data_IF_284587466811
#
_entry.id   IF_284587466811
#
_cell.length_a   1.000
_cell.length_b   1.000
_cell.length_c   1.000
_cell.angle_alpha   90.00
_cell.angle_beta   90.00
_cell.angle_gamma   90.00
#
_symmetry.space_group_name_H-M   'P 1'
#
loop_
_entity.id
_entity.type
_entity.pdbx_description
1 polymer ?
#
# COMPACT_ATOMS: atom_id res chain seq x y z
N UNK A 1 7.45 -23.95 -1.53
CA UNK A 1 6.95 -24.02 -3.16
C UNK A 1 7.04 -24.93 -3.52
N UNK A 2 5.48 -25.00 -4.38
CA UNK A 2 5.45 -25.69 -5.18
C UNK A 2 5.90 -25.10 -6.25
N UNK A 3 6.24 -25.71 -7.48
CA UNK A 3 7.00 -25.33 -8.71
C UNK A 3 5.88 -24.90 -9.32
N UNK A 4 5.34 -26.63 -9.43
CA UNK A 4 3.66 -26.44 -10.10
C UNK A 4 3.01 -24.89 -9.96
N UNK A 5 2.97 -23.95 -9.09
CA UNK A 5 2.00 -22.73 -8.79
C UNK A 5 2.72 -21.59 -9.54
N UNK A 6 3.69 -21.53 -9.24
CA UNK A 6 4.76 -20.78 -9.43
C UNK A 6 4.81 -20.60 -11.47
N UNK A 7 5.13 -22.12 -12.26
CA UNK A 7 4.71 -22.64 -12.91
C UNK A 7 3.73 -21.71 -13.92
N UNK A 8 2.48 -21.73 -13.04
CA UNK A 8 1.11 -21.41 -13.43
C UNK A 8 0.57 -19.83 -13.57
N UNK A 9 0.98 -19.61 -12.67
CA UNK A 9 1.12 -17.70 -12.23
C UNK A 9 1.96 -17.12 -12.72
N UNK A 10 3.56 -17.38 -13.81
CA UNK A 10 3.90 -17.36 -14.59
C UNK A 10 3.38 -17.68 -16.39
N UNK A 11 2.57 -18.59 -16.39
CA UNK A 11 1.76 -18.75 -17.89
C UNK A 11 0.82 -17.63 -17.38
N UNK A 12 0.19 -17.44 -16.43
CA UNK A 12 -0.93 -16.20 -16.34
C UNK A 12 -0.35 -14.90 -16.90
N UNK A 13 0.87 -14.45 -16.20
CA UNK A 13 1.61 -13.44 -16.31
C UNK A 13 1.78 -13.01 -18.20
N UNK A 14 2.30 -14.49 -18.39
CA UNK A 14 2.56 -14.63 -19.79
C UNK A 14 1.36 -13.76 -20.79
N UNK A 15 0.32 -14.55 -20.42
CA UNK A 15 -0.68 -15.12 -21.42
C UNK A 15 -1.68 -13.53 -21.35
N UNK A 16 -1.53 -12.38 -20.27
CA UNK A 16 -2.35 -11.32 -20.08
C UNK A 16 -1.76 -10.27 -20.31
N UNK A 17 -2.12 -9.01 -20.47
CA UNK A 17 -1.89 -7.71 -20.57
C UNK A 17 -2.81 -6.85 -19.89
N UNK A 18 -3.70 -7.28 -18.99
CA UNK A 18 -4.19 -6.60 -18.06
C UNK A 18 -4.57 -7.22 -16.71
N UNK A 19 -3.27 -7.33 -15.92
CA UNK A 19 -2.79 -7.37 -14.41
C UNK A 19 -3.12 -6.18 -13.98
N UNK A 20 -3.96 -6.60 -12.58
CA UNK A 20 -4.24 -5.63 -11.51
C UNK A 20 -3.50 -5.93 -10.54
N UNK A 21 -2.63 -5.39 -9.69
CA UNK A 21 -1.98 -5.87 -8.10
C UNK A 21 -2.57 -4.91 -7.24
N UNK A 22 -2.94 -5.69 -6.36
CA UNK A 22 -3.60 -4.75 -4.99
C UNK A 22 -2.94 -5.24 -3.96
N UNK A 23 -2.37 -4.14 -2.84
CA UNK A 23 -1.21 -4.24 -1.96
C UNK A 23 -1.60 -3.59 -0.63
N UNK A 24 -1.27 -4.28 0.43
CA UNK A 24 -1.52 -3.49 1.79
C UNK A 24 0.54 -3.56 2.38
N UNK A 25 0.48 -3.25 3.15
CA UNK A 25 1.96 -3.16 3.88
C UNK A 25 2.43 -3.75 4.32
N UNK A 26 2.72 -5.49 4.16
CA UNK A 26 3.55 -6.15 3.83
C UNK A 26 3.54 -6.74 2.70
N UNK A 27 3.56 -5.33 1.94
CA UNK A 27 4.13 -5.38 0.30
C UNK A 27 5.75 -5.02 0.84
N UNK A 28 5.95 -3.91 1.68
CA UNK A 28 6.79 -2.85 2.21
C UNK A 28 7.32 -3.49 3.40
N UNK A 29 7.46 -4.67 3.85
CA UNK A 29 8.20 -5.60 4.91
C UNK A 29 9.33 -5.72 4.70
N UNK A 30 9.84 -6.17 3.12
CA UNK A 30 10.94 -6.71 2.52
C UNK A 30 12.12 -5.04 2.12
N UNK A 31 11.56 -3.97 2.73
CA UNK A 31 11.96 -2.39 2.74
C UNK A 31 12.44 -1.91 4.15
N UNK A 32 12.15 -2.61 4.63
CA UNK A 32 12.42 -3.07 6.53
C UNK A 32 10.95 -1.93 7.43
N UNK A 33 9.73 -1.68 6.20
CA UNK A 33 8.58 -0.73 6.90
C UNK A 33 7.33 -2.01 7.84
N UNK A 34 7.97 -1.96 9.13
CA UNK A 34 6.54 -2.54 9.35
C UNK A 34 5.41 -2.90 8.74
N UNK A 35 4.81 -3.62 8.83
CA UNK A 35 3.12 -3.61 8.62
C UNK A 35 2.64 -3.11 10.02
N UNK A 36 1.04 -3.34 10.19
CA UNK A 36 0.19 -2.64 11.22
C UNK A 36 -0.02 -4.12 12.10
N UNK A 37 -0.41 -4.76 11.65
CA UNK A 37 -1.32 -6.32 12.31
C UNK A 37 -0.04 -7.41 12.62
N UNK A 38 0.85 -8.05 11.91
CA UNK A 38 1.52 -8.54 12.18
C UNK A 38 2.18 -8.98 13.20
N UNK A 39 2.86 -10.02 13.88
CA UNK A 39 3.53 -10.55 15.04
C UNK A 39 4.32 -9.17 15.62
N UNK A 40 4.83 -8.81 14.65
CA UNK A 40 6.15 -7.93 15.24
C UNK A 40 5.36 -6.63 14.37
N UNK A 41 4.13 -6.07 14.24
CA UNK A 41 3.72 -4.85 13.40
C UNK A 41 3.59 -3.70 14.33
N UNK A 42 3.11 -2.46 13.79
CA UNK A 42 2.90 -1.59 14.96
C UNK A 42 1.66 -1.63 15.86
N UNK A 43 1.07 -2.62 15.86
CA UNK A 43 -0.41 -2.04 16.65
C UNK A 43 -0.20 -3.41 17.87
N UNK A 44 1.07 -4.52 17.93
CA UNK A 44 1.40 -4.71 18.67
C UNK A 44 3.11 -4.28 19.62
N UNK A 45 3.06 -3.12 19.34
CA UNK A 45 3.76 -2.11 19.93
C UNK A 45 3.21 -1.45 21.38
N UNK A 46 3.86 -1.26 22.17
CA UNK A 46 3.25 -0.59 23.54
C UNK A 46 3.24 1.67 23.20
N UNK A 47 2.03 1.92 23.15
CA UNK A 47 1.76 3.33 22.99
C UNK A 47 0.74 3.54 24.39
N UNK A 48 1.29 4.94 24.23
CA UNK A 48 -0.40 5.38 25.15
C UNK A 48 -2.15 5.68 24.86
N UNK A 49 -2.17 5.45 23.47
CA UNK A 49 -3.01 5.19 22.75
C UNK A 49 -3.09 4.45 21.84
N UNK A 50 -3.55 3.56 21.08
CA UNK A 50 -4.08 3.05 20.22
C UNK A 50 -3.77 3.35 19.07
N UNK A 51 -2.58 3.14 18.09
CA UNK A 51 -2.19 3.69 16.81
C UNK A 51 -3.29 3.89 15.87
N UNK A 52 -4.26 2.96 16.08
CA UNK A 52 -5.78 3.54 14.94
C UNK A 52 -6.26 5.14 15.70
N UNK A 53 -6.52 5.20 17.19
CA UNK A 53 -7.04 6.17 17.62
C UNK A 53 -6.05 7.22 17.35
N UNK A 54 -4.69 7.02 17.45
CA UNK A 54 -3.54 8.08 16.96
C UNK A 54 -3.03 8.60 15.48
N UNK A 55 -3.94 7.56 14.79
CA UNK A 55 -3.70 8.35 13.26
C UNK A 55 -5.42 8.60 12.71
N UNK A 56 -6.58 8.60 13.74
CA UNK A 56 -7.95 9.00 13.60
C UNK A 56 -7.66 10.81 13.44
N UNK A 57 -8.72 10.90 12.04
CA UNK A 57 -8.87 12.19 12.16
C UNK A 57 -9.40 13.55 13.44
N UNK A 58 -10.08 12.89 14.21
CA UNK A 58 -10.25 13.49 15.75
C UNK A 58 -9.40 13.75 16.36
N UNK A 59 -8.51 12.95 16.66
CA UNK A 59 -7.02 12.63 17.51
C UNK A 59 -6.38 13.96 17.01
N UNK A 60 -6.63 13.62 15.55
CA UNK A 60 -5.02 14.57 14.81
C UNK A 60 -5.46 16.23 14.84
N UNK A 61 -6.60 16.51 14.99
CA UNK A 61 -7.22 17.86 15.57
C UNK A 61 -7.18 18.17 17.23
N UNK A 62 -7.41 17.33 17.75
CA UNK A 62 -7.61 17.35 19.47
C UNK A 62 -6.02 17.33 19.86
N UNK A 63 -5.27 16.20 19.42
CA UNK A 63 -4.16 15.82 20.01
C UNK A 63 -2.59 16.11 18.96
N UNK A 64 -2.61 16.85 18.53
CA UNK A 64 -2.15 17.26 16.95
C UNK A 64 -0.44 17.11 17.46
N UNK A 65 0.13 17.46 18.57
CA UNK A 65 1.65 17.68 19.34
C UNK A 65 1.77 16.18 19.03
N UNK A 66 1.07 15.24 19.51
CA UNK A 66 1.22 13.86 20.22
C UNK A 66 1.14 13.05 18.57
N UNK A 67 0.39 13.55 17.66
CA UNK A 67 0.12 12.76 16.59
C UNK A 67 1.44 13.50 15.55
N UNK A 68 2.07 14.25 15.71
CA UNK A 68 3.25 14.69 15.07
C UNK A 68 4.12 13.88 15.21
N UNK A 69 4.62 13.77 16.55
CA UNK A 69 5.50 12.88 17.47
C UNK A 69 5.55 11.72 16.56
N UNK A 70 4.48 10.71 17.09
CA UNK A 70 4.22 9.80 16.96
C UNK A 70 4.26 9.62 14.94
N UNK A 71 3.66 10.41 14.52
CA UNK A 71 3.96 10.32 12.41
C UNK A 71 5.13 10.36 12.18
N UNK A 72 5.97 11.16 13.00
CA UNK A 72 7.50 11.40 12.82
C UNK A 72 8.57 10.13 12.59
N UNK A 73 8.32 9.48 13.82
CA UNK A 73 8.39 8.13 14.51
C UNK A 73 8.43 6.97 14.12
N UNK A 74 6.86 6.63 13.42
CA UNK A 74 6.17 5.53 13.42
C UNK A 74 6.17 5.90 11.49
N UNK A 75 5.72 6.53 10.93
CA UNK A 75 4.76 6.70 9.70
C UNK A 75 6.13 7.91 8.72
N UNK A 76 7.31 8.13 8.63
CA UNK A 76 7.95 8.23 8.08
C UNK A 76 9.33 7.71 7.43
N UNK A 77 8.96 7.01 6.86
CA UNK A 77 10.17 6.19 6.54
C UNK A 77 10.49 6.37 5.11
N UNK A 78 11.16 7.43 5.43
CA UNK A 78 11.71 8.14 4.08
C UNK A 78 12.90 7.71 3.08
N UNK A 79 13.44 7.05 3.86
CA UNK A 79 14.84 6.52 3.77
C UNK A 79 14.65 4.92 3.09
N UNK A 80 13.23 4.11 3.54
CA UNK A 80 13.22 3.07 2.30
C UNK A 80 13.54 2.59 1.32
N UNK A 81 13.64 1.40 0.47
CA UNK A 81 14.30 1.23 -0.61
C UNK A 81 12.81 0.21 -1.05
N UNK A 82 13.14 0.51 -2.32
CA UNK A 82 12.15 -0.60 -3.32
C UNK A 82 12.59 -1.92 -3.14
N UNK A 83 11.61 -2.64 -2.65
CA UNK A 83 12.13 -4.05 -2.55
C UNK A 83 11.81 -5.16 -4.12
N UNK A 84 12.20 -6.13 -4.02
CA UNK A 84 11.91 -7.14 -5.12
C UNK A 84 10.68 -7.34 -5.30
N UNK A 85 9.45 -6.95 -4.80
CA UNK A 85 7.97 -6.63 -5.39
C UNK A 85 7.62 -5.83 -6.19
N UNK A 86 8.02 -4.55 -5.45
CA UNK A 86 7.87 -3.37 -6.16
C UNK A 86 9.11 -3.21 -7.70
N UNK A 87 9.73 -3.35 -7.46
CA UNK A 87 10.80 -3.97 -8.39
C UNK A 87 10.27 -4.75 -9.61
N UNK A 88 9.55 -5.87 -9.29
CA UNK A 88 8.31 -7.26 -10.21
C UNK A 88 7.81 -6.18 -10.75
N UNK A 89 6.87 -5.28 -9.92
CA UNK A 89 5.84 -4.93 -10.17
C UNK A 89 5.63 -3.67 -11.70
N UNK A 90 6.73 -3.47 -11.20
CA UNK A 90 7.57 -1.96 -12.30
C UNK A 90 7.73 -2.54 -13.47
N UNK A 91 8.32 -3.70 -13.73
CA UNK A 91 9.20 -4.69 -14.84
C UNK A 91 7.54 -4.93 -15.71
N UNK A 92 6.69 -5.70 -15.22
CA UNK A 92 6.08 -5.55 -15.42
C UNK A 92 4.85 -4.91 -16.06
N UNK A 93 5.02 -3.09 -15.31
CA UNK A 93 4.19 -2.35 -15.90
C UNK A 93 5.12 -1.98 -17.44
N UNK A 94 5.98 -2.25 -16.68
CA UNK A 94 7.20 -1.41 -18.41
C UNK A 94 6.87 -2.03 -19.71
N UNK A 95 6.48 -3.71 -19.27
CA UNK A 95 6.74 -4.67 -20.30
C UNK A 95 4.89 -4.51 -20.83
N UNK A 96 4.16 -3.50 -20.32
CA UNK A 96 2.51 -3.51 -20.93
C UNK A 96 1.78 -5.12 -20.29
N UNK A 97 2.38 -5.49 -19.18
CA UNK A 97 1.73 -6.10 -18.89
C UNK A 97 0.64 -6.09 -17.37
N UNK A 98 1.54 -5.03 -16.50
CA UNK A 98 0.67 -4.37 -15.22
C UNK A 98 -0.50 -3.17 -15.62
N UNK A 99 -1.25 -3.08 -15.63
CA UNK A 99 -2.41 -2.25 -16.06
C UNK A 99 -2.40 -1.03 -14.68
N UNK A 100 -2.31 -1.65 -13.46
CA UNK A 100 -2.08 -0.83 -12.75
C UNK A 100 -2.09 -1.61 -10.91
N UNK A 101 -1.93 -0.71 -10.34
CA UNK A 101 -1.39 -0.85 -9.16
C UNK A 101 -2.49 -0.24 -8.19
N UNK A 102 -3.06 -0.76 -7.17
CA UNK A 102 -4.43 -0.25 -6.04
C UNK A 102 -3.31 -0.75 -5.23
N UNK A 103 -3.10 0.35 -4.37
CA UNK A 103 -2.04 0.13 -3.28
C UNK A 103 -3.06 0.95 -1.81
N UNK A 104 -2.97 0.38 -0.46
CA UNK A 104 -2.86 0.61 0.53
C UNK A 104 -1.78 1.28 1.81
N UNK A 105 -0.63 1.56 0.92
CA UNK A 105 0.37 1.90 1.25
C UNK A 105 0.72 3.49 0.84
N UNK A 106 0.99 4.33 1.97
CA UNK A 106 1.04 5.41 1.96
C UNK A 106 3.17 5.93 1.81
N UNK A 107 3.79 5.05 1.92
CA UNK A 107 5.14 4.81 1.79
C UNK A 107 5.81 5.68 -0.14
N UNK A 108 5.00 5.46 -0.54
CA UNK A 108 5.88 5.84 -2.34
C UNK A 108 6.66 4.74 -2.58
N UNK A 109 6.66 3.76 -2.20
CA UNK A 109 8.03 3.11 -2.76
C UNK A 109 7.78 2.11 -4.00
N UNK A 110 6.40 2.33 -5.01
CA UNK A 110 5.60 1.69 -6.12
C UNK A 110 6.11 2.49 -7.13
N UNK A 111 6.27 4.16 -7.13
CA UNK A 111 6.50 5.15 -7.82
C UNK A 111 8.03 5.18 -7.85
N UNK A 112 9.06 4.97 -5.98
CA UNK A 112 10.00 4.74 -6.75
C UNK A 112 11.07 4.00 -7.14
N UNK A 113 9.98 2.68 -7.42
CA UNK A 113 10.12 1.44 -8.28
C UNK A 113 10.29 1.74 -9.50
N UNK A 114 9.33 2.78 -10.22
CA UNK A 114 9.45 3.36 -11.83
C UNK A 114 7.80 2.63 -12.15
N UNK A 115 6.99 2.43 -11.29
CA UNK A 115 5.74 2.34 -11.18
C UNK A 115 4.56 3.80 -11.65
N UNK A 116 3.68 3.75 -12.87
CA UNK A 116 3.03 5.04 -12.76
C UNK A 116 1.44 5.07 -12.65
N UNK A 117 1.06 4.05 -12.92
CA UNK A 117 -0.20 3.95 -12.76
C UNK A 117 -0.61 3.55 -11.42
N UNK A 118 -0.52 4.09 -10.23
CA UNK A 118 -0.44 3.88 -8.92
C UNK A 118 -1.32 4.48 -8.26
N UNK A 119 -2.71 3.64 -8.26
CA UNK A 119 -4.10 4.25 -7.17
C UNK A 119 -3.90 3.96 -5.58
N UNK A 120 -3.30 4.96 -4.82
CA UNK A 120 -2.88 5.31 -3.35
C UNK A 120 -4.20 5.85 -2.54
N UNK A 121 -4.93 4.01 -2.45
CA UNK A 121 -6.29 4.26 -1.64
C UNK A 121 -6.38 5.52 -0.51
N UNK A 122 -4.87 5.25 0.37
CA UNK A 122 -4.92 6.08 1.43
C UNK A 122 -4.41 7.02 1.59
N UNK A 123 -3.41 7.79 0.00
CA UNK A 123 -2.83 8.80 0.18
C UNK A 123 -1.31 8.41 0.47
N UNK A 124 -0.49 9.51 0.42
CA UNK A 124 0.68 9.48 0.50
C UNK A 124 1.83 10.68 1.39
N UNK A 125 2.82 9.72 2.28
CA UNK A 125 3.55 10.78 2.88
C UNK A 125 4.26 11.86 2.19
N UNK A 126 4.34 11.64 1.37
CA UNK A 126 5.06 12.54 0.46
C UNK A 126 4.49 13.77 0.34
N UNK A 127 3.27 14.06 0.25
CA UNK A 127 2.22 15.03 0.13
C UNK A 127 1.56 15.76 1.29
N UNK A 128 1.72 17.05 1.71
CA UNK A 128 1.34 17.42 2.79
C UNK A 128 0.84 18.83 2.29
N UNK A 129 -0.22 19.36 2.92
CA UNK A 129 -1.01 20.45 2.58
C UNK A 129 -1.45 21.63 3.64
N UNK A 130 -1.38 22.57 3.66
CA UNK A 130 -1.88 23.55 4.35
C UNK A 130 -3.15 23.68 4.83
N UNK A 131 -3.95 23.42 6.07
CA UNK A 131 -5.31 22.97 5.74
C UNK A 131 -6.17 24.68 5.30
N UNK A 132 -5.83 25.42 5.54
CA UNK A 132 -6.01 26.73 5.70
C UNK A 132 -5.94 27.25 4.16
N UNK A 133 -5.08 27.48 3.33
CA UNK A 133 -4.64 27.60 2.23
C UNK A 133 -4.08 26.88 0.93
N UNK A 134 -4.06 25.85 1.40
CA UNK A 134 -3.92 24.60 0.28
C UNK A 134 -2.45 24.20 0.01
N UNK A 135 -1.19 25.16 0.11
CA UNK A 135 0.02 25.23 0.05
C UNK A 135 0.17 24.09 0.32
N UNK A 136 1.27 22.98 -0.69
CA UNK A 136 2.01 21.98 -0.84
C UNK A 136 3.59 22.39 0.34
N UNK A 137 3.57 21.00 0.62
CA UNK A 137 4.89 20.69 1.88
C UNK A 137 5.75 19.15 1.81
N UNK A 138 6.78 19.06 1.33
CA UNK A 138 7.18 18.25 1.29
C UNK A 138 7.26 17.02 2.74
N UNK A 139 7.29 15.72 2.71
CA UNK A 139 7.64 15.30 3.83
C UNK A 139 8.90 15.30 4.64
N UNK A 140 9.85 15.56 3.81
CA UNK A 140 11.06 16.35 4.74
C UNK A 140 10.54 17.53 5.65
N UNK A 141 10.05 18.44 5.11
CA UNK A 141 9.56 19.65 5.56
C UNK A 141 8.99 19.50 7.07
N UNK A 142 7.95 18.09 7.07
CA UNK A 142 7.30 17.50 8.36
C UNK A 142 8.47 16.64 9.17
N UNK A 143 9.20 16.55 8.13
CA UNK A 143 10.47 15.55 9.39
C UNK A 143 11.28 17.07 10.20
N UNK A 144 11.33 17.30 9.71
CA UNK A 144 12.60 18.45 10.13
C UNK A 144 11.69 19.70 10.73
N UNK A 145 10.40 19.58 10.60
CA UNK A 145 10.08 20.75 11.79
C UNK A 145 9.93 20.37 13.06
N UNK A 146 10.16 21.04 14.38
CA UNK A 146 9.61 21.11 15.60
C UNK A 146 8.71 20.60 15.95
N UNK A 147 8.39 20.18 16.80
CA UNK A 147 6.19 20.20 17.52
C UNK A 147 5.38 19.91 16.41
N UNK A 148 4.28 21.40 16.44
CA UNK A 148 3.38 20.68 15.17
C UNK A 148 3.72 22.26 14.14
N UNK A 149 3.83 21.48 12.70
CA UNK A 149 3.84 21.78 11.30
C UNK A 149 2.97 23.18 11.16
N UNK A 150 3.12 24.12 11.01
CA UNK A 150 2.06 25.14 10.25
C UNK A 150 2.64 25.87 9.44
N UNK A 151 1.70 26.35 8.30
CA UNK A 151 2.15 27.38 7.28
C UNK A 151 2.37 29.08 7.68
N UNK A 152 2.98 29.38 6.91
CA UNK A 152 3.32 31.03 6.94
C UNK A 152 1.89 31.34 7.16
N UNK A 153 0.83 30.88 6.18
CA UNK A 153 -0.43 32.23 6.94
C UNK A 153 -1.06 31.42 8.63
N UNK A 154 -0.38 30.58 9.06
CA UNK A 154 -1.13 30.47 10.60
C UNK A 154 -1.97 29.11 10.48
N UNK A 155 -1.94 28.30 9.03
CA UNK A 155 -2.71 27.27 8.90
C UNK A 155 -2.00 26.08 9.54
N UNK A 156 -2.50 24.97 9.68
CA UNK A 156 -1.86 24.06 10.40
C UNK A 156 -1.72 23.02 8.75
N UNK A 157 -0.55 22.09 9.24
CA UNK A 157 0.00 21.62 7.97
C UNK A 157 -0.87 20.23 7.73
N UNK A 158 -1.21 19.58 7.50
CA UNK A 158 -1.60 18.49 7.29
C UNK A 158 -1.63 17.23 6.50
N UNK A 159 -0.47 16.16 6.49
CA UNK A 159 -0.33 14.96 5.56
C UNK A 159 -1.60 14.77 4.53
N UNK A 160 -1.53 14.72 3.38
CA UNK A 160 -2.33 13.72 2.59
C UNK A 160 -2.24 12.28 2.66
N UNK A 161 -2.86 11.73 4.24
CA UNK A 161 -2.79 10.53 4.60
C UNK A 161 -4.07 10.47 5.05
N UNK A 162 -5.19 9.65 4.45
CA UNK A 162 -6.93 9.49 4.85
C UNK A 162 -6.61 8.51 5.75
N UNK A 163 -6.80 9.24 7.32
CA UNK A 163 -6.35 8.68 8.53
C UNK A 163 -8.04 8.57 8.80
N UNK A 164 -7.86 7.38 9.57
CA UNK A 164 -9.52 6.90 10.83
C UNK A 164 -10.72 8.03 10.45
N UNK A 165 -11.90 7.59 10.25
CA UNK A 165 -12.88 8.63 10.23
C UNK A 165 -13.21 9.30 9.04
N UNK A 166 -12.11 9.27 8.24
CA UNK A 166 -12.19 10.22 6.92
C UNK A 166 -12.20 9.16 5.53
N UNK A 167 -12.56 9.84 4.40
CA UNK A 167 -13.19 8.95 3.44
C UNK A 167 -12.45 8.95 2.72
N UNK A 168 -12.16 7.67 1.89
CA UNK A 168 -11.28 7.94 0.71
C UNK A 168 -11.89 8.45 -0.58
N UNK A 169 -10.72 9.09 -1.12
CA UNK A 169 -11.20 9.95 -2.56
C UNK A 169 -11.60 9.55 -3.35
N UNK A 170 -12.81 9.50 -3.65
CA UNK A 170 -14.12 9.16 -4.84
C UNK A 170 -13.10 9.01 -6.44
N UNK A 171 -12.63 10.00 -6.57
CA UNK A 171 -11.59 9.53 -8.12
C UNK A 171 -10.71 8.47 -8.29
N UNK A 172 -9.82 8.49 -6.93
CA UNK A 172 -8.87 7.05 -7.13
C UNK A 172 -9.76 5.79 -6.53
N UNK A 173 -11.28 5.83 -5.73
CA UNK A 173 -11.77 5.12 -5.73
C UNK A 173 -12.04 4.18 -6.87
N UNK A 174 -13.25 5.10 -7.89
CA UNK A 174 -13.27 4.96 -9.52
C UNK A 174 -12.98 4.42 -9.80
N UNK A 175 -11.23 4.88 -10.26
CA UNK A 175 -9.84 4.40 -10.85
C UNK A 175 -9.62 3.18 -10.81
N UNK A 176 -9.39 2.49 -9.41
CA UNK A 176 -9.19 1.39 -8.85
C UNK A 176 -10.20 0.41 -9.08
N UNK A 177 -11.71 0.57 -8.51
CA UNK A 177 -12.75 -0.08 -8.92
C UNK A 177 -12.95 -1.23 -10.45
N UNK A 178 -12.08 0.27 -11.67
CA UNK A 178 -12.36 0.34 -13.05
C UNK A 178 -11.52 -0.91 -13.44
N UNK A 179 -10.43 -0.93 -12.79
CA UNK A 179 -9.36 -1.29 -13.09
C UNK A 179 -9.65 -2.77 -12.34
N UNK A 180 -9.96 -2.83 -10.89
CA UNK A 180 -10.00 -4.52 -10.86
C UNK A 180 -10.81 -5.49 -11.82
N UNK A 181 -12.22 -4.07 -12.25
CA UNK A 181 -13.27 -4.80 -12.61
C UNK A 181 -13.04 -5.70 -14.51
N UNK A 182 -12.14 -4.90 -14.41
CA UNK A 182 -11.43 -4.88 -16.08
C UNK A 182 -10.28 -6.17 -16.16
N UNK A 183 -9.46 -6.37 -14.87
CA UNK A 183 -8.46 -7.22 -14.71
C UNK A 183 -8.63 -8.68 -15.03
N UNK A 184 -7.65 -8.93 -16.11
CA UNK A 184 -8.17 -10.51 -16.40
C UNK A 184 -6.71 -11.51 -15.43
N UNK A 185 -5.72 -10.88 -14.46
CA UNK A 185 -5.62 -11.56 -13.50
C UNK A 185 -5.48 -10.48 -12.52
N UNK A 186 -5.81 -10.61 -11.22
CA UNK A 186 -5.98 -9.99 -9.98
C UNK A 186 -4.71 -10.68 -9.05
N UNK A 187 -3.74 -9.35 -9.03
CA UNK A 187 -2.80 -10.55 -7.48
C UNK A 187 -2.94 -9.77 -6.67
N UNK A 188 -3.32 -10.16 -5.42
CA UNK A 188 -3.27 -9.43 -4.10
C UNK A 188 -2.62 -9.75 -3.28
N UNK A 189 -1.52 -9.07 -3.10
CA UNK A 189 -0.01 -9.27 -1.81
C UNK A 189 -0.52 -8.22 -0.62
N UNK A 190 0.52 -8.70 0.64
CA UNK A 190 0.81 -8.61 1.47
C UNK A 190 -0.05 -7.91 2.24
N UNK A 191 -1.71 -7.72 2.13
CA UNK A 191 -2.28 -7.17 3.12
C UNK A 191 -3.51 -8.69 3.78
N UNK A 192 -4.37 -7.96 4.97
CA UNK A 192 -5.48 -9.19 5.67
C UNK A 192 -6.62 -9.10 4.98
N UNK A 193 -6.67 -7.78 4.01
CA UNK A 193 -8.04 -7.90 3.37
C UNK A 193 -8.89 -7.47 4.35
N UNK A 194 -8.60 -6.88 5.69
CA UNK A 194 -9.87 -6.08 7.05
C UNK A 194 -10.03 -4.96 6.94
N UNK A 195 -9.66 -3.86 6.30
CA UNK A 195 -9.48 -2.42 6.44
C UNK A 195 -10.47 -2.06 4.99
N UNK A 196 -11.79 -1.83 5.74
CA UNK A 196 -12.64 -1.50 4.77
C UNK A 196 -12.68 -0.12 4.92
N UNK A 197 -13.40 0.78 3.93
CA UNK A 197 -13.49 0.14 2.82
C UNK A 197 -12.50 -0.53 1.69
N UNK A 198 -11.58 -0.23 1.73
CA UNK A 198 -10.45 -0.83 0.63
C UNK A 198 -10.30 -2.16 0.10
N UNK A 199 -10.38 -2.73 1.82
CA UNK A 199 -10.85 -4.49 1.45
C UNK A 199 -11.81 -5.00 0.70
N UNK A 200 -12.78 -4.19 0.54
CA UNK A 200 -13.78 -4.25 -0.12
C UNK A 200 -13.91 -4.62 -1.88
N UNK A 201 -12.72 -3.74 -2.40
CA UNK A 201 -12.60 -3.19 -3.86
C UNK A 201 -12.25 -4.85 -4.35
N UNK A 202 -11.53 -5.67 -3.91
CA UNK A 202 -11.39 -6.51 -4.78
C UNK A 202 -12.55 -7.54 -5.01
N UNK A 203 -14.34 -7.49 -4.52
CA UNK A 203 -15.67 -7.72 -4.75
C UNK A 203 -15.97 -7.48 -6.18
N UNK A 204 -15.13 -6.36 -6.71
CA UNK A 204 -15.09 -5.97 -8.07
C UNK A 204 -14.57 -6.70 -9.47
N UNK A 205 -13.73 -7.68 -8.93
CA UNK A 205 -13.10 -8.97 -9.87
C UNK A 205 -13.99 -9.80 -10.34
N UNK A 206 -14.18 -9.65 -11.45
CA UNK A 206 -15.38 -10.67 -12.02
C UNK A 206 -14.46 -12.10 -12.75
N UNK A 207 -13.22 -12.14 -12.67
CA UNK A 207 -12.31 -12.88 -13.73
C UNK A 207 -12.19 -14.30 -12.69
N UNK A 208 -11.65 -15.12 -13.23
CA UNK A 208 -11.12 -16.57 -12.88
C UNK A 208 -9.60 -16.76 -12.18
N UNK A 209 -8.81 -15.32 -12.41
CA UNK A 209 -7.58 -15.96 -11.95
C UNK A 209 -7.04 -14.97 -10.40
N UNK A 210 -7.36 -15.58 -9.56
CA UNK A 210 -7.50 -14.38 -8.62
C UNK A 210 -5.99 -15.41 -7.74
N UNK A 211 -4.99 -14.74 -7.73
CA UNK A 211 -3.93 -14.99 -6.87
C UNK A 211 -3.79 -14.04 -5.43
N UNK A 212 -3.47 -15.07 -4.73
CA UNK A 212 -3.58 -13.94 -2.76
C UNK A 212 -2.00 -14.39 -2.56
N UNK A 213 -1.23 -13.33 -2.47
CA UNK A 213 0.44 -13.68 -1.95
C UNK A 213 0.21 -13.32 -0.53
N UNK A 214 0.26 -13.99 0.61
CA UNK A 214 0.27 -13.34 1.73
C UNK A 214 0.41 -15.02 2.92
N UNK A 215 1.07 -14.24 4.51
CA UNK A 215 1.70 -14.94 4.98
C UNK A 215 0.39 -15.47 5.85
N UNK A 216 -0.48 -14.88 6.08
CA UNK A 216 -1.28 -15.07 6.39
C UNK A 216 -2.66 -15.10 6.01
N UNK A 217 -3.48 -16.22 6.75
CA UNK A 217 -4.84 -16.48 5.92
C UNK A 217 -5.53 -15.11 5.72
N UNK A 218 -6.62 -14.77 4.93
CA UNK A 218 -7.37 -13.85 4.80
C UNK A 218 -8.46 -14.39 4.24
N UNK A 219 -10.24 -13.44 4.72
CA UNK A 219 -11.37 -13.68 4.61
C UNK A 219 -11.09 -14.59 2.98
N UNK A 220 -10.21 -13.98 1.89
CA UNK A 220 -10.49 -14.20 0.67
C UNK A 220 -9.90 -15.48 -0.07
N UNK A 221 -9.43 -16.46 0.78
CA UNK A 221 -8.59 -17.40 0.50
C UNK A 221 -9.17 -18.75 -0.44
N UNK A 222 -10.51 -18.71 0.33
CA UNK A 222 -11.58 -19.76 -0.63
C UNK A 222 -12.20 -18.64 -2.16
N UNK A 223 -12.07 -18.08 -2.53
CA UNK A 223 -12.04 -17.47 -3.62
C UNK A 223 -10.86 -17.31 -4.35
N UNK A 224 -9.70 -17.82 -3.89
CA UNK A 224 -8.66 -17.39 -4.43
C UNK A 224 -8.13 -18.98 -5.19
N UNK A 225 -7.31 -18.67 -6.67
CA UNK A 225 -7.25 -19.56 -7.51
C UNK A 225 -5.75 -20.11 -7.19
N UNK A 226 -4.98 -19.26 -7.01
CA UNK A 226 -3.57 -19.46 -6.02
C UNK A 226 -3.09 -18.78 -4.88
N UNK A 227 -2.73 -19.75 -4.44
CA UNK A 227 -2.24 -18.97 -2.77
C UNK A 227 -0.79 -19.49 -2.57
N UNK A 228 -0.74 -18.53 -2.44
CA UNK A 228 1.17 -17.88 -2.07
C UNK A 228 1.53 -17.93 -0.26
N UNK A 229 2.32 -18.66 0.22
CA UNK A 229 2.26 -17.99 2.06
C UNK A 229 3.76 -17.73 1.95
N UNK A 230 4.74 -17.37 0.97
CA UNK A 230 5.94 -16.95 1.13
C UNK A 230 6.19 -15.40 0.60
N UNK A 231 7.04 -14.73 1.21
CA UNK A 231 7.30 -13.25 1.13
C UNK A 231 7.27 -12.92 -0.64
N UNK A 232 6.40 -11.75 -0.20
CA UNK A 232 6.22 -11.36 -2.14
C UNK A 232 7.01 -11.15 -3.03
N UNK A 233 8.22 -10.35 -1.98
CA UNK A 233 9.58 -10.39 -3.39
C UNK A 233 10.12 -11.73 -3.92
N UNK A 234 9.77 -13.07 -2.70
CA UNK A 234 10.77 -13.74 -3.67
C UNK A 234 9.48 -14.38 -4.97
N UNK A 235 8.57 -14.44 -4.36
CA UNK A 235 6.98 -14.75 -5.52
C UNK A 235 7.20 -14.17 -6.68
N UNK A 236 7.26 -12.76 -6.65
CA UNK A 236 7.15 -12.03 -7.80
C UNK A 236 8.60 -11.70 -8.60
N UNK A 237 9.79 -11.97 -7.78
CA UNK A 237 10.96 -12.00 -8.30
C UNK A 237 11.04 -13.51 -9.25
N UNK A 238 10.29 -13.91 -9.00
CA UNK A 238 11.14 -15.44 -9.32
C UNK A 238 9.87 -15.53 -10.89
N UNK A 239 8.51 -15.28 -10.84
CA UNK A 239 7.97 -15.30 -11.54
C UNK A 239 8.82 -13.89 -12.75
N UNK A 240 8.80 -13.33 -12.76
CA UNK A 240 9.35 -11.88 -13.87
C UNK A 240 10.83 -11.89 -14.08
N UNK A 241 11.43 -11.88 -13.24
CA UNK A 241 12.69 -12.08 -13.21
C UNK A 241 13.51 -13.10 -13.42
N UNK A 242 13.28 -14.07 -13.20
CA UNK A 242 13.91 -15.59 -13.51
C UNK A 242 14.76 -15.97 -12.39
N UNK A 243 15.03 -15.05 -11.26
CA UNK A 243 15.87 -15.55 -10.34
C UNK A 243 15.35 -16.92 -9.51
N UNK A 244 16.25 -17.43 -9.47
CA UNK A 244 16.40 -18.67 -9.06
C UNK A 244 17.37 -18.05 -7.39
N UNK A 245 16.81 -18.81 -6.59
CA UNK A 245 17.20 -18.86 -4.97
C UNK A 245 18.67 -18.72 -5.30
#
# INVERSE_FOLDING_TARGET
MRNSEIETLKTWIEASDNIVFFGGAGVSTESGIPDFRSTDGLYHQKFEYPPETILSHTFFYQHTEYFYRFYREKMLPLEAEPNAAHRALAALERAGKLRAIVTQNIDGLHQKAGSKNVYELHGSIWRNYCTKCGKSYSAEFIRDSGGVPHCACGGLIKPDVVLYEEGLDEKTIKGAVRAIAEADVLIVGGTSLTVYPAAGLIRYYGGDRLVLINRDETPYDGYANLIFREPIGQVLGRCVNGESL
#
